data_IF_696127735034
#
_entry.id   IF_696127735034
#
_cell.length_a   1.000
_cell.length_b   1.000
_cell.length_c   1.000
_cell.angle_alpha   90.00
_cell.angle_beta   90.00
_cell.angle_gamma   90.00
#
_symmetry.space_group_name_H-M   'P 1'
#
loop_
_entity.id
_entity.type
_entity.pdbx_description
1 polymer ?
#
# COMPACT_ATOMS: atom_id res chain seq x y z
N UNK A 1 -1.09 5.62 22.98
CA UNK A 1 -2.69 4.95 23.23
C UNK A 1 -2.74 3.80 23.11
N UNK A 2 -2.99 2.75 23.88
CA UNK A 2 -2.79 1.35 23.97
C UNK A 2 -3.85 0.60 22.95
N UNK A 3 -5.11 1.23 22.85
CA UNK A 3 -6.13 0.78 22.20
C UNK A 3 -6.40 0.19 20.83
N UNK A 4 -5.37 1.26 20.01
CA UNK A 4 -5.00 1.38 18.74
C UNK A 4 -4.13 -0.07 18.67
N UNK A 5 -3.35 -0.45 19.02
CA UNK A 5 -2.56 -1.55 19.35
C UNK A 5 -3.16 -2.76 18.98
N UNK A 6 -4.08 -3.28 19.55
CA UNK A 6 -4.80 -4.34 19.33
C UNK A 6 -5.43 -5.27 17.86
N UNK A 7 -5.40 -4.25 17.16
CA UNK A 7 -6.05 -4.19 15.82
C UNK A 7 -5.29 -4.77 14.90
N UNK A 8 -3.51 -3.76 15.13
CA UNK A 8 -2.07 -3.56 14.31
C UNK A 8 -1.81 -5.21 14.57
N UNK A 9 -1.64 -5.85 15.33
CA UNK A 9 -0.78 -7.00 15.57
C UNK A 9 -1.56 -8.46 14.73
N UNK A 10 -2.65 -8.41 14.03
CA UNK A 10 -2.75 -9.65 13.48
C UNK A 10 -2.40 -9.02 11.72
N UNK A 11 -2.06 -7.97 10.97
CA UNK A 11 -2.05 -8.12 9.87
C UNK A 11 -0.29 -6.94 9.69
N UNK A 12 0.46 -7.60 9.59
CA UNK A 12 1.75 -7.42 9.25
C UNK A 12 1.82 -7.28 7.48
N UNK A 13 2.52 -6.44 7.20
CA UNK A 13 2.70 -5.81 5.79
C UNK A 13 3.63 -7.51 5.45
N UNK A 14 3.08 -7.85 4.11
CA UNK A 14 3.69 -9.07 3.73
C UNK A 14 3.76 -9.05 2.16
N UNK A 15 4.78 -9.24 1.39
CA UNK A 15 4.98 -8.66 0.24
C UNK A 15 4.58 -9.48 -1.09
N UNK A 16 4.35 -11.23 -0.57
CA UNK A 16 3.50 -11.51 -1.18
C UNK A 16 2.26 -12.23 -1.16
N UNK A 17 1.36 -11.19 -0.39
CA UNK A 17 0.11 -10.89 -0.19
C UNK A 17 -0.50 -9.77 -1.32
N UNK A 18 -1.87 -9.89 -1.55
CA UNK A 18 -2.12 -9.25 -2.75
C UNK A 18 -2.13 -7.97 -2.03
N UNK A 19 -2.02 -6.85 -2.82
CA UNK A 19 -1.26 -4.82 -2.21
C UNK A 19 -0.20 -5.32 -0.79
N UNK A 20 0.53 -5.70 -0.68
CA UNK A 20 0.89 -6.49 0.50
C UNK A 20 -0.10 -6.78 2.01
N UNK A 21 -1.31 -6.74 1.92
CA UNK A 21 -2.37 -6.87 2.96
C UNK A 21 -2.81 -5.54 3.07
N UNK A 22 -2.62 -4.80 2.44
CA UNK A 22 -3.47 -3.56 2.23
C UNK A 22 -5.18 -3.36 1.85
N UNK A 23 -5.58 -3.10 2.75
CA UNK A 23 -7.21 -3.12 2.52
C UNK A 23 -7.60 -1.97 1.52
N UNK A 24 -6.85 -0.38 1.73
CA UNK A 24 -6.55 1.00 1.41
C UNK A 24 -5.36 0.79 0.68
N UNK A 25 -5.10 1.69 -0.68
CA UNK A 25 -4.16 1.91 -1.18
C UNK A 25 -4.67 3.19 -1.80
N UNK A 26 -3.60 4.45 -2.30
CA UNK A 26 -4.03 5.42 -2.82
C UNK A 26 -3.75 5.14 -4.57
N UNK A 27 -5.03 5.69 -5.18
CA UNK A 27 -4.92 5.30 -6.66
C UNK A 27 -4.98 3.89 -7.30
N UNK A 28 -5.02 3.17 -6.32
CA UNK A 28 -5.35 1.58 -6.52
C UNK A 28 -4.09 1.05 -6.99
N UNK A 29 -2.54 1.85 -6.10
CA UNK A 29 -1.22 1.07 -6.06
C UNK A 29 -0.96 0.85 -5.19
N UNK A 30 -0.18 -0.06 -4.28
CA UNK A 30 0.79 0.17 -3.25
C UNK A 30 1.60 1.46 -3.11
N UNK A 31 2.06 2.11 -2.45
CA UNK A 31 2.89 3.11 -2.42
C UNK A 31 3.76 3.23 -1.58
N UNK A 32 5.15 3.13 -1.40
CA UNK A 32 6.08 3.27 0.04
C UNK A 32 5.33 4.13 1.09
N UNK A 33 4.48 5.13 0.94
CA UNK A 33 3.77 5.97 2.10
C UNK A 33 2.52 5.45 2.60
N UNK A 34 1.94 4.38 1.83
CA UNK A 34 1.07 3.78 2.87
C UNK A 34 1.07 2.30 3.34
N UNK A 35 2.58 1.99 3.18
CA UNK A 35 2.73 0.85 4.20
C UNK A 35 3.04 0.67 5.36
N UNK A 36 3.34 2.28 5.63
CA UNK A 36 3.50 2.55 7.04
C UNK A 36 2.27 3.07 7.89
N UNK A 37 1.18 2.92 7.57
CA UNK A 37 0.20 3.98 7.72
C UNK A 37 -0.69 2.11 8.11
N UNK A 38 -0.80 2.22 9.76
CA UNK A 38 -1.62 0.75 10.14
C UNK A 38 -2.60 0.84 9.87
N UNK A 39 -3.77 2.07 9.51
CA UNK A 39 -4.74 2.14 9.58
C UNK A 39 -5.26 1.71 7.92
N UNK A 40 -4.79 1.28 6.99
CA UNK A 40 -4.24 1.28 5.85
C UNK A 40 -4.74 -0.50 5.10
N UNK A 41 -4.06 -1.31 6.90
CA UNK A 41 -4.40 -2.86 6.46
C UNK A 41 -5.99 -3.06 7.50
N UNK A 42 -6.71 -2.22 7.80
CA UNK A 42 -8.28 -2.35 8.59
C UNK A 42 -8.94 -2.97 7.28
N UNK A 43 -9.62 -3.45 7.81
CA UNK A 43 -10.91 -3.72 6.90
C UNK A 43 -12.40 -2.97 7.03
N UNK A 44 -13.17 -2.57 6.23
CA UNK A 44 -13.93 -1.61 6.26
C UNK A 44 -14.86 -1.86 7.80
N UNK A 45 -15.16 -3.22 7.89
CA UNK A 45 -15.53 -3.33 9.11
C UNK A 45 -14.98 -3.16 10.62
N UNK A 46 -13.57 -2.72 10.61
CA UNK A 46 -12.99 -2.50 11.59
C UNK A 46 -12.37 -1.12 11.85
N UNK A 47 -12.58 -0.51 10.74
CA UNK A 47 -12.59 0.92 10.61
C UNK A 47 -14.26 1.54 11.20
N UNK A 48 -15.25 0.62 10.50
CA UNK A 48 -16.59 1.18 11.26
C UNK A 48 -16.73 0.85 12.83
N UNK A 49 -16.48 -0.18 13.18
CA UNK A 49 -15.76 -0.30 14.44
C UNK A 49 -14.96 0.53 15.27
N UNK A 50 -14.05 0.38 14.38
CA UNK A 50 -13.07 1.90 15.73
C UNK A 50 -13.84 3.15 15.40
N UNK A 51 -13.98 3.40 14.41
CA UNK A 51 -15.34 5.10 14.51
C UNK A 51 -16.11 4.44 15.07
N UNK A 52 -17.02 4.06 15.53
CA UNK A 52 -17.98 3.93 16.37
C UNK A 52 -17.21 3.77 17.74
N UNK A 53 -16.32 2.91 18.24
CA UNK A 53 -16.07 3.07 19.80
C UNK A 53 -14.91 4.72 20.07
N UNK A 54 -14.61 5.52 18.61
CA UNK A 54 -14.07 6.71 18.96
C UNK A 54 -15.29 7.88 19.42
N UNK A 55 -16.53 7.70 18.38
CA UNK A 55 -17.46 8.38 18.57
C UNK A 55 -18.25 8.51 20.00
N UNK A 56 -18.68 6.97 20.30
CA UNK A 56 -19.02 6.89 21.93
C UNK A 56 -17.88 7.68 22.58
N UNK A 57 -16.61 7.30 22.59
CA UNK A 57 -15.73 7.81 23.68
C UNK A 57 -15.66 9.25 23.70
N UNK A 58 -15.72 10.19 22.58
CA UNK A 58 -15.76 11.56 22.49
C UNK A 58 -16.90 11.82 23.22
N UNK A 59 -18.14 11.60 23.17
CA UNK A 59 -19.10 11.98 23.25
C UNK A 59 -19.36 11.78 25.53
N UNK A 60 -18.71 10.61 25.64
CA UNK A 60 -18.17 10.20 26.67
C UNK A 60 -17.43 11.40 27.62
N UNK A 61 -16.32 11.82 26.69
CA UNK A 61 -15.10 12.90 27.24
C UNK A 61 -15.89 14.34 27.14
N UNK A 62 -17.15 14.52 26.24
CA UNK A 62 -17.85 16.13 26.49
C UNK A 62 -18.77 15.45 27.43
N UNK A 63 -19.24 14.99 27.66
CA UNK A 63 -19.95 14.43 29.06
C UNK A 63 -19.42 15.18 30.38
N UNK A 64 -18.18 14.38 30.33
CA UNK A 64 -17.33 14.68 31.85
C UNK A 64 -16.85 16.49 31.88
N UNK A 65 -16.60 17.21 30.56
CA UNK A 65 -16.21 18.24 30.89
C UNK A 65 -17.48 19.54 31.11
N UNK A 66 -18.60 18.54 29.90
CA UNK A 66 -19.76 19.14 30.95
C UNK A 66 -20.40 19.69 32.52
N UNK A 67 -20.21 18.48 33.01
CA UNK A 67 -20.39 18.55 33.91
C UNK A 67 -19.26 18.97 35.13
N UNK A 68 -17.95 19.52 34.23
CA UNK A 68 -16.56 20.45 35.11
C UNK A 68 -16.49 19.27 35.60
N UNK A 69 -15.86 17.97 35.56
CA UNK A 69 -14.86 17.37 36.18
C UNK A 69 -13.55 17.16 35.37
N UNK A 70 -12.81 17.55 36.68
CA UNK A 70 -11.20 17.21 36.79
C UNK A 70 -11.14 16.18 36.47
N UNK A 71 -10.42 15.93 34.89
CA UNK A 71 -10.07 14.23 35.06
C UNK A 71 -8.16 14.50 34.25
N UNK A 72 -7.61 14.23 35.51
CA UNK A 72 -6.31 13.94 34.68
C UNK A 72 -5.80 12.81 33.60
N UNK A 73 -4.67 12.78 32.63
CA UNK A 73 -4.02 12.52 31.85
C UNK A 73 -4.12 10.94 32.28
N UNK A 74 -3.86 10.52 33.47
CA UNK A 74 -3.88 8.92 34.05
C UNK A 74 -5.27 8.60 33.94
N UNK A 75 -6.45 9.40 34.67
CA UNK A 75 -7.51 9.16 34.96
C UNK A 75 -8.10 8.55 33.65
N UNK A 76 -7.88 9.40 32.47
CA UNK A 76 -8.44 9.11 31.08
C UNK A 76 -8.07 7.97 30.36
N UNK A 77 -6.59 7.38 30.61
CA UNK A 77 -6.13 6.20 30.78
C UNK A 77 -7.11 4.79 30.90
N UNK A 78 -7.34 5.02 32.66
CA UNK A 78 -8.03 3.93 33.27
C UNK A 78 -9.28 4.17 32.99
N UNK A 79 -9.82 5.09 32.53
CA UNK A 79 -11.25 5.21 31.59
C UNK A 79 -11.56 4.57 30.77
N UNK A 80 -10.43 4.86 30.20
CA UNK A 80 -10.44 4.53 28.29
C UNK A 80 -10.60 2.29 28.73
N UNK A 81 -9.55 2.04 29.18
CA UNK A 81 -9.38 0.93 29.99
C UNK A 81 -11.09 0.57 30.05
N UNK A 82 -11.84 1.04 31.10
CA UNK A 82 -12.65 0.43 31.56
C UNK A 82 -13.77 0.22 30.41
N UNK A 83 -13.96 1.81 30.22
CA UNK A 83 -15.11 1.29 28.71
C UNK A 83 -14.68 0.54 27.67
N UNK A 84 -13.79 0.70 27.41
CA UNK A 84 -13.39 -0.74 25.78
C UNK A 84 -13.94 -2.00 27.12
N UNK A 85 -13.86 -2.10 27.92
CA UNK A 85 -13.87 -3.50 28.65
C UNK A 85 -15.34 -3.34 29.50
N UNK A 86 -16.16 -2.39 29.28
CA UNK A 86 -17.49 -2.21 29.25
C UNK A 86 -17.83 -2.47 28.05
N UNK A 87 -17.44 -2.84 26.96
CA UNK A 87 -18.44 -2.45 25.20
C UNK A 87 -17.64 -3.99 24.70
N UNK A 88 -17.69 -4.74 25.94
CA UNK A 88 -16.48 -6.20 25.21
C UNK A 88 -15.38 -5.80 24.17
N UNK A 89 -14.61 -5.20 24.34
CA UNK A 89 -13.57 -5.33 23.37
C UNK A 89 -12.21 -5.55 24.87
N UNK A 90 -11.63 -6.54 23.57
CA UNK A 90 -10.28 -7.02 24.39
C UNK A 90 -8.86 -5.72 24.44
N UNK A 91 -9.02 -5.02 25.86
CA UNK A 91 -7.71 -3.84 25.77
C UNK A 91 -6.06 -5.22 26.17
N UNK A 92 -5.26 -4.20 25.29
CA UNK A 92 -3.77 -4.60 24.85
C UNK A 92 -3.23 -4.49 26.46
N UNK A 93 -2.81 -5.60 27.05
CA UNK A 93 -2.00 -5.12 27.92
C UNK A 93 -0.61 -4.53 28.01
N UNK A 94 -0.67 -3.58 28.24
CA UNK A 94 1.47 -2.47 28.10
C UNK A 94 0.70 -2.10 26.38
N UNK A 95 2.19 -2.14 26.13
CA UNK A 95 2.45 -1.51 24.92
C UNK A 95 2.80 -1.75 23.75
N UNK A 96 2.69 -3.09 23.97
CA UNK A 96 2.71 -4.27 23.10
C UNK A 96 4.54 -4.70 22.70
N UNK A 97 4.56 -5.64 21.86
CA UNK A 97 5.84 -6.62 21.79
C UNK A 97 6.83 -5.82 20.50
N UNK A 98 6.22 -4.98 19.83
CA UNK A 98 6.44 -4.36 18.90
C UNK A 98 6.52 -3.00 18.75
N UNK A 99 7.27 -2.27 19.00
CA UNK A 99 7.60 -0.45 18.53
C UNK A 99 7.63 0.00 17.02
N UNK A 100 6.59 1.19 17.27
CA UNK A 100 6.29 1.72 15.74
C UNK A 100 7.25 1.82 14.83
N UNK A 101 8.39 2.01 14.88
CA UNK A 101 10.01 1.85 14.31
C UNK A 101 10.43 0.51 13.67
N UNK A 102 10.03 -0.58 14.20
CA UNK A 102 10.22 -1.72 14.00
C UNK A 102 9.13 -2.12 13.16
N UNK A 103 7.86 -1.50 13.19
CA UNK A 103 6.90 -2.00 12.33
C UNK A 103 7.14 -1.13 10.99
N UNK A 104 7.11 -0.28 10.95
CA UNK A 104 7.66 0.70 9.75
C UNK A 104 8.90 0.32 9.24
N UNK A 105 9.72 0.00 9.99
CA UNK A 105 10.95 -0.68 8.92
C UNK A 105 11.06 -1.96 8.36
N UNK A 106 10.14 -2.82 9.23
CA UNK A 106 9.40 -4.05 8.32
C UNK A 106 8.82 -3.81 7.06
N UNK A 107 7.71 -3.19 7.62
CA UNK A 107 6.80 -2.82 6.36
C UNK A 107 7.40 -1.85 4.98
N UNK A 108 8.81 -1.01 5.32
CA UNK A 108 9.36 -0.40 4.23
C UNK A 108 10.57 -1.51 3.35
N UNK A 109 10.70 -2.49 4.24
CA UNK A 109 11.56 -3.80 4.09
C UNK A 109 10.86 -4.68 2.97
N UNK A 110 9.67 -4.96 3.48
CA UNK A 110 8.91 -5.85 2.52
C UNK A 110 7.90 -4.99 1.19
N UNK A 111 7.98 -4.01 1.48
CA UNK A 111 7.83 -2.87 -0.04
C UNK A 111 8.86 -2.96 -0.32
N UNK A 112 10.18 -2.85 -0.16
CA UNK A 112 11.31 -3.08 -1.67
C UNK A 112 11.24 -4.25 -1.73
N UNK A 113 11.05 -5.35 -1.57
CA UNK A 113 10.95 -6.71 -2.31
C UNK A 113 9.27 -7.15 -2.90
N UNK A 114 8.49 -6.44 -2.64
CA UNK A 114 7.28 -5.88 -3.34
C UNK A 114 7.49 -5.27 -4.58
N UNK A 115 8.12 -4.38 -4.65
CA UNK A 115 8.68 -3.38 -5.65
C UNK A 115 9.32 -4.11 -6.55
N UNK A 116 10.64 -4.70 -6.10
CA UNK A 116 11.52 -5.77 -7.14
C UNK A 116 10.46 -6.79 -7.89
N UNK A 117 9.69 -7.26 -7.54
CA UNK A 117 9.00 -8.64 -7.89
C UNK A 117 7.65 -7.58 -9.09
N UNK A 118 7.11 -7.00 -8.70
CA UNK A 118 6.52 -5.85 -9.53
C UNK A 118 7.11 -5.58 -10.69
N UNK A 119 8.45 -4.77 -10.60
CA UNK A 119 9.40 -4.16 -11.60
C UNK A 119 9.45 -5.68 -12.59
N UNK A 120 9.98 -6.40 -12.58
CA UNK A 120 10.71 -8.06 -12.39
C UNK A 120 9.03 -8.51 -13.12
N UNK A 121 8.33 -8.74 -12.75
CA UNK A 121 6.87 -8.90 -13.57
C UNK A 121 6.59 -8.26 -14.85
N UNK A 122 7.13 -6.55 -14.53
CA UNK A 122 6.78 -5.91 -15.48
C UNK A 122 7.51 -5.83 -17.14
N UNK A 123 8.32 -6.61 -16.31
CA UNK A 123 10.03 -6.63 -17.51
C UNK A 123 9.41 -7.28 -18.13
N UNK A 124 9.09 -8.91 -17.35
CA UNK A 124 8.77 -10.16 -18.28
C UNK A 124 7.48 -9.90 -19.27
N UNK A 125 6.54 -9.08 -18.92
CA UNK A 125 5.67 -8.91 -19.54
C UNK A 125 5.68 -8.03 -20.45
N UNK A 126 6.92 -7.61 -20.33
CA UNK A 126 7.12 -6.50 -21.44
C UNK A 126 8.43 -7.12 -22.80
N UNK A 127 8.84 -7.91 -21.82
CA UNK A 127 10.17 -8.81 -23.22
C UNK A 127 8.56 -10.13 -23.57
N UNK A 128 7.95 -10.62 -23.05
CA UNK A 128 6.87 -11.20 -24.05
C UNK A 128 5.81 -10.84 -25.00
N UNK A 129 5.77 -9.34 -24.83
CA UNK A 129 4.66 -8.44 -25.30
C UNK A 129 5.76 -8.22 -26.85
N UNK A 130 6.73 -7.88 -26.60
CA UNK A 130 8.07 -7.73 -27.78
C UNK A 130 8.25 -8.66 -28.86
N UNK A 131 8.42 -9.84 -27.83
CA UNK A 131 8.96 -11.16 -28.50
C UNK A 131 7.44 -11.77 -29.54
N UNK A 132 6.54 -11.72 -29.02
CA UNK A 132 4.99 -11.83 -29.44
C UNK A 132 4.81 -10.82 -30.92
N UNK A 133 4.90 -9.58 -30.76
CA UNK A 133 5.17 -8.49 -31.82
C UNK A 133 6.27 -9.02 -33.01
N UNK A 134 7.46 -9.42 -32.31
CA UNK A 134 8.44 -9.40 -32.94
C UNK A 134 8.29 -11.01 -34.20
N UNK A 135 7.54 -11.94 -33.39
CA UNK A 135 7.03 -13.35 -34.19
C UNK A 135 6.10 -12.60 -35.21
N UNK A 136 4.78 -11.74 -34.83
CA UNK A 136 3.90 -11.70 -35.82
C UNK A 136 4.57 -10.81 -36.91
N UNK A 137 5.43 -9.70 -36.71
CA UNK A 137 5.87 -9.15 -38.06
C UNK A 137 6.90 -10.22 -38.77
N UNK A 138 7.46 -11.20 -38.23
CA UNK A 138 8.03 -12.25 -38.94
C UNK A 138 7.07 -12.98 -40.09
N UNK A 139 6.10 -13.29 -39.65
CA UNK A 139 4.98 -13.96 -40.20
C UNK A 139 4.41 -13.22 -41.12
N UNK A 140 4.71 -11.76 -41.54
CA UNK A 140 4.37 -10.93 -42.71
C UNK A 140 5.09 -10.69 -43.49
N UNK A 141 5.38 -11.66 -44.32
CA UNK A 141 6.10 -11.46 -45.36
C UNK A 141 6.28 -9.96 -46.49
N UNK A 142 5.03 -9.40 -46.49
CA UNK A 142 4.72 -7.57 -46.66
C UNK A 142 5.38 -6.69 -45.85
N UNK A 143 5.04 -7.39 -44.77
CA UNK A 143 5.82 -5.99 -43.36
C UNK A 143 7.30 -6.36 -43.92
N UNK A 144 7.80 -6.82 -43.95
CA UNK A 144 9.49 -7.30 -44.22
C UNK A 144 9.78 -6.50 -45.73
N UNK A 145 9.03 -6.83 -46.91
CA UNK A 145 9.17 -5.79 -47.80
C UNK A 145 8.80 -4.54 -47.68
N UNK A 146 7.64 -3.93 -46.90
CA UNK A 146 8.21 -2.91 -46.74
C UNK A 146 8.74 -2.00 -45.98
N UNK A 147 9.98 -2.99 -44.88
CA UNK A 147 11.01 -2.59 -43.92
C UNK A 147 11.94 -2.44 -44.83
N UNK A 148 12.09 -3.22 -45.59
CA UNK A 148 13.44 -3.15 -46.83
C UNK A 148 13.61 -1.66 -47.74
N UNK A 149 12.05 -1.87 -47.96
CA UNK A 149 11.70 -0.59 -49.34
C UNK A 149 12.19 0.61 -48.16
N UNK A 150 11.99 0.58 -46.87
CA UNK A 150 12.15 1.55 -46.03
C UNK A 150 13.91 1.83 -45.99
N UNK A 151 14.26 1.03 -45.41
CA UNK A 151 15.54 0.47 -45.24
C UNK A 151 16.39 1.21 -46.43
N UNK A 152 16.18 0.53 -48.01
CA UNK A 152 16.65 1.25 -48.74
C UNK A 152 16.15 2.40 -49.13
N UNK A 153 15.11 2.87 -48.86
CA UNK A 153 15.31 4.72 -49.14
C UNK A 153 15.87 5.41 -48.18
N UNK A 154 16.15 5.00 -46.89
CA UNK A 154 16.96 5.95 -46.17
C UNK A 154 18.36 5.51 -46.18
N UNK A 155 18.92 4.71 -46.67
CA UNK A 155 20.75 4.28 -47.41
C UNK A 155 20.61 5.49 -48.85
N UNK A 156 19.87 5.47 -49.42
CA UNK A 156 20.17 6.21 -50.78
C UNK A 156 19.93 7.89 -50.52
N UNK A 157 19.13 8.22 -49.19
CA UNK A 157 18.93 9.67 -48.84
C UNK A 157 20.28 10.10 -48.48
N UNK A 158 21.36 9.05 -47.67
CA UNK A 158 22.44 9.50 -46.97
C UNK A 158 23.39 9.37 -47.92
N UNK A 159 23.81 8.22 -48.90
CA UNK A 159 24.60 8.47 -50.32
C UNK A 159 24.40 9.76 -51.33
N UNK A 160 23.24 10.96 -51.40
CA UNK A 160 23.16 11.94 -52.11
C UNK A 160 23.64 13.22 -51.58
N UNK A 161 24.18 13.43 -50.44
CA UNK A 161 24.46 14.29 -49.33
C UNK A 161 26.08 15.07 -50.06
N UNK A 162 26.99 14.21 -50.57
CA UNK A 162 28.44 14.30 -50.65
C UNK A 162 28.83 14.28 -52.30
N UNK A 163 27.99 15.52 -52.57
CA UNK A 163 28.61 15.46 -53.72
C UNK A 163 27.64 17.46 -54.26
N UNK A 164 28.43 18.31 -53.93
CA UNK A 164 28.83 19.70 -54.60
C UNK A 164 29.40 20.44 -53.48
#
# INVERSE_FOLDING_TARGET
MPGAAFLLQQQAAEYDQPNMGLTTTRKGQVQKADVGVAKNYLTEQEITELNRIVTMWLDFAEDQATRRKEVFLKDWTEKLDAFLSFNDRQVLVGAGKVSHKQAVAHAQSEYEQFAAQRRAALEAAGEGYAARMLASVSKDDSAMEALDQVAKRLTKKKGGSDAA
#
